data_IF_755697921432
#
_entry.id   IF_755697921432
#
_cell.length_a   1.000
_cell.length_b   1.000
_cell.length_c   1.000
_cell.angle_alpha   90.00
_cell.angle_beta   90.00
_cell.angle_gamma   90.00
#
_symmetry.space_group_name_H-M   'P 1'
#
loop_
_entity.id
_entity.type
_entity.pdbx_description
1 polymer ?
#
# COMPACT_ATOMS: atom_id res chain seq x y z
N UNK A 1 -22.66 9.68 12.77
CA UNK A 1 -20.98 9.55 13.01
C UNK A 1 -19.98 9.06 11.62
N UNK A 2 -18.72 9.25 11.98
CA UNK A 2 -17.78 8.55 10.78
C UNK A 2 -18.51 7.66 10.60
N UNK A 3 -18.17 7.39 9.73
CA UNK A 3 -17.76 5.88 8.45
C UNK A 3 -16.41 5.55 9.18
N UNK A 4 -16.78 3.94 9.43
CA UNK A 4 -15.67 3.43 9.33
C UNK A 4 -14.94 2.77 8.60
N UNK A 5 -14.02 2.60 7.59
CA UNK A 5 -13.73 1.69 6.56
C UNK A 5 -12.50 0.82 7.14
N UNK A 6 -13.06 -0.78 6.75
CA UNK A 6 -12.23 -2.11 6.99
C UNK A 6 -10.84 -2.59 6.27
N UNK A 7 -10.26 -2.48 5.86
CA UNK A 7 -9.24 -2.78 5.12
C UNK A 7 -8.54 -4.10 5.52
N UNK A 8 -8.31 -5.23 5.29
CA UNK A 8 -8.17 -6.40 5.40
C UNK A 8 -6.48 -7.05 4.64
N UNK A 9 -5.49 -7.19 5.41
CA UNK A 9 -4.08 -7.69 4.56
C UNK A 9 -4.38 -8.78 4.82
N UNK A 10 -5.26 -9.98 5.26
CA UNK A 10 -4.82 -11.39 5.48
C UNK A 10 -4.25 -12.23 4.29
N UNK A 11 -4.74 -11.55 3.48
CA UNK A 11 -4.23 -12.67 1.80
C UNK A 11 -2.34 -11.72 1.40
N UNK A 12 -1.97 -10.83 2.13
CA UNK A 12 -0.63 -10.07 1.92
C UNK A 12 0.20 -10.54 2.90
N UNK A 13 0.40 -9.32 3.96
CA UNK A 13 0.91 -9.33 5.32
C UNK A 13 0.35 -10.34 5.95
N UNK A 14 -0.95 -11.14 6.37
CA UNK A 14 -1.12 -12.17 7.17
C UNK A 14 -0.45 -13.29 6.54
N UNK A 15 -0.18 -13.13 5.29
CA UNK A 15 0.60 -14.61 4.45
C UNK A 15 2.20 -14.54 4.39
N UNK A 16 2.81 -13.50 4.59
CA UNK A 16 4.14 -13.47 5.01
C UNK A 16 4.95 -13.99 6.40
N UNK A 17 3.66 -14.38 7.57
CA UNK A 17 3.75 -15.03 8.48
C UNK A 17 4.60 -16.74 8.41
N UNK A 18 5.30 -17.29 9.05
CA UNK A 18 5.75 -18.80 8.93
C UNK A 18 5.37 -19.40 8.87
N UNK A 19 4.95 -20.59 7.73
CA UNK A 19 4.39 -21.70 7.84
C UNK A 19 2.96 -21.45 7.12
N UNK A 20 2.42 -19.73 6.52
CA UNK A 20 1.39 -19.62 6.02
C UNK A 20 1.39 -20.06 4.48
N UNK A 21 0.66 -20.64 4.20
CA UNK A 21 0.67 -20.58 2.17
C UNK A 21 -0.71 -20.99 2.22
N UNK A 22 -1.08 -20.08 1.17
CA UNK A 22 -2.40 -19.99 0.87
C UNK A 22 -2.17 -20.71 -1.11
N UNK A 23 -3.36 -21.68 -0.84
CA UNK A 23 -3.20 -21.96 -3.05
C UNK A 23 -4.00 -20.88 -3.56
N UNK A 24 -3.80 -20.80 -4.66
CA UNK A 24 -4.79 -19.74 -5.50
C UNK A 24 -6.20 -19.88 -4.80
N UNK A 25 -7.35 -21.14 -4.52
CA UNK A 25 -8.23 -21.50 -4.48
C UNK A 25 -8.68 -21.03 -2.84
N UNK A 26 -7.84 -20.83 -2.02
CA UNK A 26 -7.57 -20.45 -0.71
C UNK A 26 -7.75 -19.00 -0.61
N UNK A 27 -6.83 -18.20 -1.35
CA UNK A 27 -7.10 -16.89 -1.39
C UNK A 27 -8.70 -16.04 -2.39
N UNK A 28 -9.26 -16.79 -3.54
CA UNK A 28 -10.34 -16.18 -3.53
C UNK A 28 -11.37 -16.99 -2.70
N UNK A 29 -11.48 -18.47 -2.16
CA UNK A 29 -12.44 -18.59 -1.21
C UNK A 29 -12.43 -17.40 -0.10
N UNK A 30 -11.16 -16.84 0.49
CA UNK A 30 -11.32 -16.26 1.48
C UNK A 30 -11.17 -14.77 1.08
N UNK A 31 -11.00 -14.19 0.16
CA UNK A 31 -11.37 -12.89 -0.88
C UNK A 31 -13.14 -12.99 -0.74
N UNK A 32 -13.96 -14.19 -0.66
CA UNK A 32 -15.11 -14.04 -0.83
C UNK A 32 -15.98 -14.04 0.13
N UNK A 33 -15.37 -14.32 1.18
CA UNK A 33 -15.92 -14.47 2.84
C UNK A 33 -15.59 -13.17 3.22
N UNK A 34 -14.29 -12.43 2.78
CA UNK A 34 -14.39 -11.06 3.53
C UNK A 34 -15.25 -10.25 2.70
N UNK A 35 -15.80 -10.10 1.81
CA UNK A 35 -16.55 -9.51 0.84
C UNK A 35 -18.00 -9.79 2.06
N UNK A 36 -18.78 -11.05 1.70
CA UNK A 36 -19.55 -11.43 2.58
C UNK A 36 -20.03 -10.84 4.16
N UNK A 37 -18.39 -10.33 4.95
CA UNK A 37 -18.71 -10.04 5.82
C UNK A 37 -18.54 -8.58 5.96
N UNK A 38 -18.16 -8.12 4.59
CA UNK A 38 -18.39 -6.00 5.02
C UNK A 38 -17.30 -5.55 5.15
N UNK A 39 -15.89 -6.24 4.88
CA UNK A 39 -14.81 -5.81 4.56
C UNK A 39 -14.81 -4.84 3.05
N UNK A 40 -14.59 -3.13 3.42
CA UNK A 40 -14.47 -2.55 2.45
C UNK A 40 -12.97 -2.59 1.26
N UNK A 41 -11.90 -2.92 1.80
CA UNK A 41 -10.78 -3.51 0.94
C UNK A 41 -10.01 -4.68 1.71
N UNK A 42 -9.64 -5.31 0.82
CA UNK A 42 -8.95 -6.61 0.66
C UNK A 42 -7.98 -6.96 0.06
N UNK A 43 -6.83 -6.78 0.67
CA UNK A 43 -5.44 -6.74 0.15
C UNK A 43 -4.65 -8.25 -0.70
N UNK A 44 -4.97 -7.93 -1.86
CA UNK A 44 -4.65 -9.76 -2.49
C UNK A 44 -3.52 -10.11 -2.66
N UNK A 45 -2.70 -9.62 -2.24
CA UNK A 45 -1.15 -9.56 -2.59
C UNK A 45 -0.10 -8.44 -3.50
N UNK A 46 1.17 -9.03 -3.45
CA UNK A 46 2.04 -8.33 -4.52
C UNK A 46 2.90 -8.84 -6.07
N UNK A 47 1.81 -8.43 -6.73
CA UNK A 47 1.49 -9.15 -8.50
C UNK A 47 2.95 -9.01 -8.93
N UNK A 48 3.85 -8.42 -8.72
CA UNK A 48 5.73 -8.41 -9.14
C UNK A 48 6.05 -9.38 -8.37
N UNK A 49 6.24 -9.67 -7.44
CA UNK A 49 6.82 -10.66 -6.11
C UNK A 49 6.48 -12.19 -6.08
N UNK A 50 5.03 -12.14 -6.61
CA UNK A 50 5.01 -13.83 -6.53
C UNK A 50 3.77 -14.24 -7.50
N UNK A 51 4.50 -14.92 -8.62
CA UNK A 51 3.46 -15.52 -9.65
C UNK A 51 2.15 -16.25 -9.46
N UNK A 52 2.21 -16.79 -8.20
CA UNK A 52 0.15 -16.76 -7.41
C UNK A 52 -0.18 -15.35 -7.26
N UNK A 53 0.41 -15.01 -6.69
CA UNK A 53 -0.65 -13.37 -6.44
C UNK A 53 -1.01 -12.64 -8.09
N UNK A 54 -0.40 -12.81 -9.11
CA UNK A 54 -0.27 -12.60 -10.44
C UNK A 54 -1.59 -13.09 -10.87
N UNK A 55 -1.43 -14.48 -10.71
CA UNK A 55 -2.68 -15.65 -11.07
C UNK A 55 -4.06 -15.30 -10.37
N UNK A 56 -3.45 -14.78 -8.90
CA UNK A 56 -4.86 -14.54 -8.17
C UNK A 56 -5.48 -13.27 -8.38
N UNK A 57 -4.77 -12.08 -8.81
CA UNK A 57 -5.71 -11.10 -9.52
C UNK A 57 -6.29 -11.38 -11.20
N UNK A 58 -5.86 -11.94 -12.13
CA UNK A 58 -6.37 -12.90 -12.82
C UNK A 58 -7.58 -13.67 -12.92
N UNK A 59 -7.66 -14.49 -11.48
CA UNK A 59 -8.87 -15.08 -10.96
C UNK A 59 -10.09 -13.92 -10.26
N UNK A 60 -9.61 -13.20 -9.62
CA UNK A 60 -10.35 -11.82 -8.82
C UNK A 60 -11.03 -11.39 -9.70
N UNK A 61 -10.81 -10.92 -10.77
CA UNK A 61 -11.71 -10.45 -11.50
C UNK A 61 -13.09 -10.82 -12.03
N UNK A 62 -12.86 -11.81 -12.02
CA UNK A 62 -14.28 -12.93 -12.26
C UNK A 62 -14.75 -13.30 -11.00
N UNK A 63 -14.81 -13.11 -9.52
CA UNK A 63 -15.36 -12.86 -8.63
C UNK A 63 -16.85 -12.06 -8.89
N UNK A 64 -17.67 -11.68 -8.55
CA UNK A 64 -18.76 -10.95 -8.10
C UNK A 64 -19.06 -10.46 -6.38
N UNK A 65 -17.59 -9.89 -6.43
CA UNK A 65 -17.89 -9.21 -5.27
C UNK A 65 -19.36 -8.03 -5.08
N UNK A 66 -19.52 -7.69 -4.00
CA UNK A 66 -20.87 -7.09 -3.86
C UNK A 66 -20.54 -5.65 -3.27
N UNK A 67 -19.15 -5.74 -2.44
CA UNK A 67 -19.18 -4.66 -1.80
C UNK A 67 -17.51 -4.42 -1.64
N UNK A 68 -17.28 -5.35 -1.46
CA UNK A 68 -15.05 -5.05 -1.32
C UNK A 68 -14.49 -4.83 -2.52
N UNK A 69 -13.66 -3.90 -2.64
CA UNK A 69 -12.55 -3.78 -3.97
C UNK A 69 -11.39 -4.51 -3.36
N UNK A 70 -10.86 -5.28 -3.99
CA UNK A 70 -9.81 -5.93 -4.09
C UNK A 70 -8.30 -5.07 -4.18
N UNK A 71 -7.25 -4.95 -3.66
CA UNK A 71 -6.16 -4.35 -3.46
C UNK A 71 -4.84 -4.97 -4.28
N UNK A 72 -4.30 -4.35 -5.17
CA UNK A 72 -2.88 -4.57 -5.36
C UNK A 72 -1.79 -4.04 -4.79
N UNK A 73 -1.05 -4.83 -3.96
CA UNK A 73 -0.06 -3.78 -3.12
C UNK A 73 1.53 -4.03 -4.09
N UNK A 74 2.33 -2.66 -3.70
CA UNK A 74 3.71 -2.60 -4.20
C UNK A 74 4.22 -1.66 -3.96
N UNK A 75 5.63 -1.27 -4.08
CA UNK A 75 6.14 -0.06 -4.06
C UNK A 75 6.06 0.90 -4.96
N UNK A 76 6.73 2.32 -4.12
CA UNK A 76 7.08 3.26 -5.04
C UNK A 76 8.13 2.87 -6.89
N UNK A 77 7.86 3.30 -7.36
CA UNK A 77 8.80 3.47 -8.41
C UNK A 77 9.93 3.50 -8.05
N UNK A 78 11.40 2.86 -9.14
CA UNK A 78 12.47 2.76 -8.54
C UNK A 78 12.75 4.27 -8.93
N UNK A 79 14.49 4.52 -7.96
CA UNK A 79 15.31 5.50 -8.51
C UNK A 79 15.24 5.46 -10.05
N UNK A 80 15.66 6.46 -10.73
CA UNK A 80 16.39 7.02 -11.51
C UNK A 80 15.29 6.45 -13.16
N UNK A 81 14.16 5.87 -12.95
CA UNK A 81 13.30 5.49 -13.78
C UNK A 81 11.87 6.13 -13.65
N UNK A 82 11.05 6.51 -14.43
CA UNK A 82 9.57 7.19 -14.68
C UNK A 82 8.79 6.39 -14.13
N UNK A 83 7.55 6.60 -13.00
CA UNK A 83 6.38 5.56 -12.69
C UNK A 83 5.86 4.35 -13.85
N UNK A 84 6.16 5.22 -15.56
CA UNK A 84 5.44 5.00 -16.59
C UNK A 84 6.33 3.79 -17.10
N UNK A 85 7.23 3.58 -17.27
CA UNK A 85 8.51 3.07 -17.08
C UNK A 85 9.07 1.60 -16.41
N UNK A 86 8.55 1.67 -14.91
CA UNK A 86 8.55 1.11 -13.73
C UNK A 86 7.94 -0.09 -14.09
N UNK A 87 8.62 -1.30 -14.29
CA UNK A 87 8.73 -2.74 -13.92
C UNK A 87 7.32 -2.81 -13.03
N UNK A 88 7.98 -2.79 -11.80
CA UNK A 88 6.90 -3.14 -10.41
C UNK A 88 5.30 -2.11 -10.44
N UNK A 89 5.45 -0.59 -11.24
CA UNK A 89 4.28 -0.28 -11.45
C UNK A 89 3.35 -0.79 -12.93
N UNK A 90 4.12 -1.51 -13.94
CA UNK A 90 3.36 -2.12 -14.78
C UNK A 90 2.95 -3.05 -14.37
N UNK A 91 3.22 -4.22 -13.71
CA UNK A 91 3.28 -5.43 -12.96
C UNK A 91 1.30 -4.72 -12.40
N UNK A 92 1.63 -3.40 -11.53
CA UNK A 92 0.12 -3.44 -10.44
C UNK A 92 -0.94 -2.81 -11.68
N UNK A 93 -0.53 -2.11 -13.24
CA UNK A 93 -1.30 -1.81 -13.55
C UNK A 93 -2.15 -3.19 -14.62
N UNK A 94 -1.09 -3.91 -14.38
CA UNK A 94 -1.42 -5.68 -15.11
C UNK A 94 -2.11 -6.23 -14.44
N UNK A 95 -2.15 -5.94 -13.24
CA UNK A 95 -2.90 -6.74 -11.78
C UNK A 95 -4.33 -6.56 -12.32
N UNK A 96 -4.94 -5.26 -12.79
CA UNK A 96 -6.46 -4.37 -13.24
C UNK A 96 -7.10 -4.76 -11.68
N UNK A 97 -6.42 -4.71 -10.27
CA UNK A 97 -6.78 -4.27 -9.50
C UNK A 97 -7.67 -2.67 -9.20
N UNK A 98 -8.61 -2.97 -8.97
CA UNK A 98 -9.42 -1.22 -9.35
C UNK A 98 -8.76 -0.34 -7.52
N UNK A 99 -8.28 -0.96 -7.04
CA UNK A 99 -7.28 -0.16 -5.66
C UNK A 99 -5.68 -0.67 -6.07
N UNK A 100 -4.83 0.03 -5.37
CA UNK A 100 -3.75 -0.09 -5.81
C UNK A 100 -2.93 0.57 -3.83
N UNK A 101 -2.58 -0.62 -3.57
CA UNK A 101 -1.82 0.58 -2.34
C UNK A 101 0.04 -0.13 -2.61
N UNK A 102 0.32 1.64 -2.71
CA UNK A 102 1.83 1.97 -2.58
C UNK A 102 2.38 2.36 -1.52
N UNK A 103 3.47 0.94 -0.62
CA UNK A 103 4.01 1.47 0.28
C UNK A 103 5.23 2.40 0.01
N UNK A 104 5.40 3.21 0.48
CA UNK A 104 6.66 4.31 0.67
C UNK A 104 7.28 4.81 1.57
N UNK A 105 8.33 4.69 1.61
CA UNK A 105 9.49 5.25 3.21
C UNK A 105 9.24 6.65 4.00
N UNK A 106 8.83 6.54 4.83
CA UNK A 106 8.44 7.82 5.57
C UNK A 106 9.41 7.92 6.81
N UNK A 107 10.37 7.75 6.80
CA UNK A 107 11.34 7.55 7.95
C UNK A 107 12.76 7.83 6.63
N UNK A 108 13.52 9.19 7.29
CA UNK A 108 14.38 9.51 6.39
C UNK A 108 15.79 8.60 6.75
N UNK A 109 15.82 8.28 7.86
CA UNK A 109 16.86 6.94 7.96
C UNK A 109 16.79 5.67 6.61
N UNK A 110 15.20 5.36 6.71
CA UNK A 110 15.08 4.57 5.40
C UNK A 110 15.46 5.07 4.02
N UNK A 111 14.98 6.42 3.80
CA UNK A 111 15.27 7.08 2.68
C UNK A 111 17.31 7.00 2.11
N UNK A 112 17.96 7.34 3.53
CA UNK A 112 18.87 7.45 2.84
C UNK A 112 19.92 5.50 2.92
N UNK A 113 19.40 4.91 3.94
CA UNK A 113 20.09 3.42 4.10
C UNK A 113 19.77 2.57 3.12
N UNK A 114 18.44 2.53 3.57
CA UNK A 114 17.69 1.57 2.57
C UNK A 114 17.46 2.04 0.89
N UNK A 115 16.92 3.15 0.48
CA UNK A 115 16.77 3.65 -0.54
C UNK A 115 17.87 4.10 -1.35
N UNK A 116 18.67 4.35 -0.81
CA UNK A 116 20.41 5.44 -1.37
C UNK A 116 20.14 6.49 -2.11
N UNK A 117 18.75 7.66 -1.74
CA UNK A 117 18.87 8.70 -2.43
C UNK A 117 18.52 9.47 -1.71
N UNK A 118 18.30 10.82 -2.03
CA UNK A 118 17.89 12.01 -1.12
C UNK A 118 16.39 12.68 -1.19
N UNK A 119 15.67 13.04 0.39
CA UNK A 119 14.65 13.18 0.10
C UNK A 119 14.10 13.56 -1.02
N UNK A 120 14.72 14.38 -1.93
CA UNK A 120 14.28 15.18 -2.65
C UNK A 120 13.23 13.83 -3.97
N UNK A 121 14.54 12.91 -3.92
CA UNK A 121 14.24 11.72 -4.93
C UNK A 121 12.99 10.96 -4.22
N UNK A 122 12.85 10.92 -2.88
CA UNK A 122 11.98 9.82 -2.50
C UNK A 122 10.62 10.65 -2.19
N UNK A 123 10.70 12.10 -1.83
CA UNK A 123 9.17 12.71 -2.53
C UNK A 123 8.86 12.42 -3.83
N UNK A 124 9.57 12.40 -4.79
CA UNK A 124 9.51 12.40 -6.26
C UNK A 124 9.15 10.85 -6.56
N UNK A 125 9.78 10.10 -6.14
CA UNK A 125 9.35 8.30 -6.25
C UNK A 125 7.33 8.54 -5.60
N UNK A 126 7.45 8.89 -4.75
CA UNK A 126 6.35 8.83 -3.69
C UNK A 126 5.14 9.61 -5.00
N UNK A 127 5.44 10.67 -5.44
CA UNK A 127 4.62 11.64 -6.53
C UNK A 127 4.35 11.26 -7.65
N UNK A 128 5.35 10.87 -8.33
CA UNK A 128 4.87 9.71 -9.60
C UNK A 128 4.84 8.82 -10.11
N UNK A 129 4.79 7.97 -8.56
CA UNK A 129 4.14 6.84 -8.50
C UNK A 129 2.55 6.54 -8.16
N UNK A 130 2.04 7.68 -7.56
CA UNK A 130 0.88 7.41 -7.09
C UNK A 130 0.03 8.63 -8.32
N UNK A 131 0.75 9.54 -8.66
CA UNK A 131 0.33 10.59 -9.70
C UNK A 131 -0.32 9.51 -11.19
N UNK A 132 0.82 8.79 -11.49
CA UNK A 132 0.73 7.87 -12.85
C UNK A 132 -0.43 7.08 -12.51
N UNK A 133 -0.42 6.39 -11.29
CA UNK A 133 -1.63 4.92 -11.09
C UNK A 133 -2.64 5.69 -10.76
N UNK A 134 -3.09 6.77 -10.02
CA UNK A 134 -4.44 7.72 -10.27
C UNK A 134 -4.81 8.27 -12.07
N UNK A 135 -3.98 8.86 -12.70
CA UNK A 135 -3.96 9.08 -14.08
C UNK A 135 -4.86 8.25 -15.12
N UNK A 136 -4.38 6.70 -14.82
CA UNK A 136 -4.75 5.68 -15.36
C UNK A 136 -6.30 5.40 -14.73
N UNK A 137 -6.41 5.89 -13.93
CA UNK A 137 -7.93 5.68 -12.94
C UNK A 137 -7.90 4.82 -11.92
N UNK A 138 -7.03 4.38 -10.91
CA UNK A 138 -7.02 3.43 -9.93
C UNK A 138 -7.10 4.53 -8.83
N UNK A 139 -7.86 3.74 -7.95
CA UNK A 139 -8.06 4.12 -6.47
C UNK A 139 -6.44 3.87 -6.02
N UNK A 140 -6.10 5.07 -4.87
CA UNK A 140 -4.47 4.69 -4.78
C UNK A 140 -4.83 4.82 -3.15
N UNK A 141 -4.08 3.74 -2.10
CA UNK A 141 -3.54 4.27 -0.90
C UNK A 141 -2.22 4.07 -0.76
N UNK A 142 -1.69 5.38 0.11
CA UNK A 142 -0.71 5.81 0.18
C UNK A 142 -0.11 5.06 1.92
N UNK A 143 0.82 3.52 1.85
CA UNK A 143 1.13 2.68 2.97
C UNK A 143 2.28 3.70 3.28
N UNK A 144 2.51 4.44 4.61
CA UNK A 144 3.28 5.06 5.10
C UNK A 144 4.12 4.10 5.83
N UNK A 145 5.19 3.74 5.42
CA UNK A 145 5.95 2.93 6.14
C UNK A 145 6.83 3.43 7.20
N UNK A 146 6.87 3.00 8.45
CA UNK A 146 7.73 3.49 9.44
C UNK A 146 7.13 4.82 9.77
N UNK A 147 5.81 5.03 9.61
CA UNK A 147 5.25 6.46 9.97
C UNK A 147 5.61 7.00 11.37
N UNK A 148 5.68 5.94 12.35
CA UNK A 148 5.67 6.88 13.59
C UNK A 148 6.92 6.85 13.75
N UNK A 149 7.95 5.73 13.66
CA UNK A 149 9.30 6.03 13.99
C UNK A 149 9.81 7.58 13.04
N UNK A 150 9.20 7.54 11.95
CA UNK A 150 9.79 8.77 11.01
C UNK A 150 9.29 9.93 11.46
N UNK A 151 8.45 10.03 12.64
CA UNK A 151 7.51 10.95 12.71
C UNK A 151 8.51 11.54 14.30
N UNK A 152 8.53 10.42 15.06
CA UNK A 152 9.05 11.33 16.03
C UNK A 152 10.88 11.44 16.02
N UNK A 153 11.49 10.95 15.07
CA UNK A 153 12.89 11.12 14.50
C UNK A 153 12.51 12.33 13.89
N UNK A 154 11.92 12.93 12.81
CA UNK A 154 11.99 14.05 11.84
C UNK A 154 10.60 14.28 11.51
N UNK A 155 9.58 14.83 12.68
CA UNK A 155 8.26 14.86 12.18
C UNK A 155 7.93 16.13 10.69
N UNK A 156 9.01 16.87 10.51
CA UNK A 156 8.86 17.85 9.30
C UNK A 156 8.89 17.06 8.30
N UNK A 157 9.64 16.02 7.67
CA UNK A 157 9.73 14.98 6.95
C UNK A 157 8.99 14.07 6.79
N UNK A 158 8.44 13.25 7.75
CA UNK A 158 7.51 12.31 7.73
C UNK A 158 6.28 12.77 7.29
N UNK A 159 5.55 14.03 7.69
CA UNK A 159 4.53 14.52 7.24
C UNK A 159 4.54 15.32 6.18
N UNK A 160 6.21 15.50 5.29
CA UNK A 160 6.20 16.06 3.81
C UNK A 160 5.34 14.83 2.90
N UNK A 161 5.97 13.50 3.40
CA UNK A 161 5.55 12.24 2.57
C UNK A 161 4.26 12.40 2.52
N UNK A 162 3.65 12.42 3.25
CA UNK A 162 2.24 12.64 3.42
C UNK A 162 1.68 13.55 2.91
N UNK A 163 1.61 14.48 2.52
CA UNK A 163 1.47 15.63 2.24
C UNK A 163 1.62 15.36 0.59
N UNK A 164 2.97 14.77 -0.01
CA UNK A 164 3.08 14.49 -1.27
C UNK A 164 2.88 13.56 -1.84
N UNK A 165 1.87 12.61 -0.85
CA UNK A 165 0.76 11.47 -1.23
C UNK A 165 -0.38 11.90 -1.32
N UNK A 166 -1.04 12.34 -0.86
CA UNK A 166 -2.37 13.60 -0.38
C UNK A 166 -1.97 14.43 -2.02
N UNK A 167 -1.31 15.18 -2.06
CA UNK A 167 -1.05 15.92 -3.38
C UNK A 167 -0.71 15.09 -4.43
N UNK A 168 -0.50 14.44 -5.01
CA UNK A 168 -0.27 13.40 -5.95
C UNK A 168 -1.40 13.00 -6.28
N UNK A 169 -2.83 12.76 -5.08
CA UNK A 169 -4.06 12.11 -5.16
C UNK A 169 -4.38 10.92 -4.77
N UNK A 170 -3.56 10.22 -3.94
CA UNK A 170 -4.00 9.29 -2.48
C UNK A 170 -5.49 9.94 -1.76
N UNK A 171 -5.62 8.81 -1.99
CA UNK A 171 -7.21 8.85 -2.11
C UNK A 171 -7.69 8.44 -0.39
N UNK A 172 -6.47 7.29 0.61
CA UNK A 172 -5.95 7.01 1.91
C UNK A 172 -4.90 7.08 2.15
N UNK A 173 -4.46 7.45 3.46
CA UNK A 173 -3.27 7.42 3.85
C UNK A 173 -3.11 6.11 5.13
N UNK A 174 -2.52 5.17 5.06
CA UNK A 174 -1.88 4.36 6.18
C UNK A 174 -1.06 4.78 6.75
N UNK A 175 -1.32 5.03 8.13
CA UNK A 175 0.02 5.50 9.05
C UNK A 175 0.65 4.14 9.85
N UNK A 176 1.69 3.74 8.82
CA UNK A 176 1.86 2.51 9.76
C UNK A 176 3.22 2.16 11.30
N UNK A 177 3.05 1.72 12.10
CA UNK A 177 3.60 1.14 13.13
C UNK A 177 4.64 0.01 13.05
N UNK A 178 4.92 0.42 11.99
CA UNK A 178 5.97 -1.20 11.12
C UNK A 178 6.68 -2.13 12.38
N UNK A 179 7.50 -1.07 13.19
CA UNK A 179 7.74 -1.96 14.53
C UNK A 179 7.18 -2.66 15.63
N UNK A 180 5.87 -1.92 15.64
CA UNK A 180 4.69 -2.16 16.57
C UNK A 180 4.79 -2.10 17.73
N UNK A 181 5.78 -0.70 18.48
CA UNK A 181 6.54 -0.51 19.28
C UNK A 181 5.93 0.75 20.17
N UNK A 182 5.01 1.42 19.39
CA UNK A 182 4.36 2.50 19.81
C UNK A 182 3.15 2.30 20.82
N UNK A 183 3.29 3.65 21.57
CA UNK A 183 2.27 3.79 23.05
C UNK A 183 1.05 4.31 21.88
N UNK A 184 -0.07 3.92 22.94
CA UNK A 184 -1.22 4.12 22.22
C UNK A 184 -1.19 5.77 22.14
N UNK A 185 -1.08 6.33 23.18
CA UNK A 185 -1.12 7.76 23.49
C UNK A 185 0.17 8.53 22.23
N UNK A 186 1.09 7.95 21.93
CA UNK A 186 1.75 8.43 20.93
C UNK A 186 1.63 8.40 19.96
N UNK A 187 0.55 7.31 18.93
CA UNK A 187 0.10 7.24 18.14
C UNK A 187 -0.72 8.20 17.79
N UNK A 188 -1.82 8.47 19.07
CA UNK A 188 -2.87 9.80 19.00
C UNK A 188 -1.94 10.94 18.96
N UNK A 189 -1.03 11.05 19.33
CA UNK A 189 -0.30 12.20 19.34
C UNK A 189 0.60 12.88 17.97
N UNK A 190 0.62 11.67 17.18
CA UNK A 190 1.57 11.71 16.09
C UNK A 190 0.18 11.76 14.40
N UNK A 191 -1.29 11.15 14.95
CA UNK A 191 -2.30 11.25 13.86
C UNK A 191 -2.69 12.59 14.14
N UNK A 192 -2.81 13.17 15.35
CA UNK A 192 -3.63 14.62 15.09
C UNK A 192 -2.85 15.81 14.74
N UNK A 193 -1.31 15.44 14.73
CA UNK A 193 -0.24 16.61 14.14
C UNK A 193 -1.06 16.88 12.63
#
# INVERSE_FOLDING_TARGET
>A
MARIELYDTTLRDGSQGEGVYFSLQDKLAITTKLDELGFDYIEGGYPLSNPKDYEYFQQAQKLKLKHAKVVAFGMTRRKGVTAAEDTGMQALVESQAPVITIVGKTWDLHVTEVLRVDEAENLAMIQDSIAYLCSIGREVIYDAEHFFDGYFHNPEFALKTIRQAETAGAKLVALCDTNGGTLPEKIVEAVKA
#
